data_IF_340022436021
#
_entry.id   IF_340022436021
#
_cell.length_a   1.000
_cell.length_b   1.000
_cell.length_c   1.000
_cell.angle_alpha   90.00
_cell.angle_beta   90.00
_cell.angle_gamma   90.00
#
_symmetry.space_group_name_H-M   'P 1'
#
loop_
_entity.id
_entity.type
_entity.pdbx_description
1 polymer ?
#
# COMPACT_ATOMS: atom_id res chain seq x y z
N UNK A 1 -5.40 19.29 2.43
CA UNK A 1 -6.32 18.49 1.78
C UNK A 1 -6.68 18.92 0.14
N UNK A 2 -6.65 17.50 -0.27
CA UNK A 2 -6.43 18.28 -2.40
C UNK A 2 -7.14 16.97 -2.89
N UNK A 3 -7.04 16.90 -4.25
CA UNK A 3 -8.15 16.31 -5.28
C UNK A 3 -6.71 14.95 -5.52
N UNK A 4 -7.76 13.89 -6.12
CA UNK A 4 -6.30 13.08 -7.11
C UNK A 4 -6.11 14.14 -8.20
N UNK A 5 -4.88 13.47 -8.53
CA UNK A 5 -4.14 14.13 -9.92
C UNK A 5 -4.71 13.74 -11.26
N UNK A 6 -5.35 14.87 -11.65
CA UNK A 6 -6.55 14.70 -12.83
C UNK A 6 -7.92 14.02 -12.67
N UNK A 7 -8.04 14.07 -11.44
CA UNK A 7 -9.34 14.08 -10.77
C UNK A 7 -10.23 15.24 -10.43
N UNK A 8 -11.30 15.48 -10.03
CA UNK A 8 -12.25 16.53 -9.37
C UNK A 8 -12.54 15.62 -8.14
N UNK A 9 -12.23 14.17 -7.93
CA UNK A 9 -12.55 13.92 -7.21
C UNK A 9 -11.30 14.28 -5.66
N UNK A 10 -12.17 13.99 -4.69
CA UNK A 10 -10.94 14.62 -3.27
C UNK A 10 -10.24 13.15 -2.85
N UNK A 11 -9.04 13.11 -2.95
CA UNK A 11 -8.17 12.08 -2.08
C UNK A 11 -8.94 11.64 -1.01
N UNK A 12 -8.64 10.65 -0.61
CA UNK A 12 -8.61 9.72 0.74
C UNK A 12 -8.14 10.40 1.86
N UNK A 13 -7.04 10.53 1.19
CA UNK A 13 -5.97 11.58 2.52
C UNK A 13 -6.45 12.51 2.82
N UNK A 14 -6.92 13.44 1.82
CA UNK A 14 -7.49 14.31 2.61
C UNK A 14 -8.78 14.72 3.48
N UNK A 15 -9.23 13.53 3.93
CA UNK A 15 -10.65 13.57 4.65
C UNK A 15 -9.91 12.48 5.82
N UNK A 16 -8.69 12.07 5.56
CA UNK A 16 -7.78 11.10 7.14
C UNK A 16 -8.38 9.59 7.03
N UNK A 17 -8.96 9.30 5.72
CA UNK A 17 -9.30 7.97 5.68
C UNK A 17 -8.33 7.44 4.93
N UNK A 18 -7.12 7.70 4.88
CA UNK A 18 -5.98 6.67 3.92
C UNK A 18 -4.27 6.86 4.95
N UNK A 19 -3.44 5.84 5.04
CA UNK A 19 -2.21 5.89 5.29
C UNK A 19 -1.50 5.59 3.93
N UNK A 20 -0.42 5.78 4.11
CA UNK A 20 0.48 4.96 3.32
C UNK A 20 1.52 4.22 4.12
N UNK A 21 2.34 3.15 3.76
CA UNK A 21 2.98 2.36 4.20
C UNK A 21 3.93 1.99 3.36
N UNK A 22 5.40 2.75 3.71
CA UNK A 22 6.60 2.59 2.87
C UNK A 22 7.13 1.24 3.55
N UNK A 23 7.25 0.49 4.31
CA UNK A 23 7.90 -0.63 4.99
C UNK A 23 8.01 -1.02 6.32
N UNK A 24 8.84 -1.42 6.86
CA UNK A 24 8.40 -2.02 8.04
C UNK A 24 9.92 -2.24 8.74
N UNK A 25 9.83 -2.31 9.91
CA UNK A 25 11.51 -2.81 11.00
C UNK A 25 10.82 -4.39 11.62
N UNK A 26 11.65 -5.01 11.52
CA UNK A 26 11.34 -6.55 11.97
C UNK A 26 12.42 -6.22 13.34
N UNK A 27 10.92 -7.40 13.39
CA UNK A 27 11.70 -7.80 15.36
C UNK A 27 13.27 -8.13 15.68
N UNK A 28 13.85 -8.41 14.58
CA UNK A 28 15.62 -8.36 14.29
C UNK A 28 16.38 -7.50 13.88
N UNK A 29 15.42 -6.03 13.57
CA UNK A 29 16.02 -4.99 13.57
C UNK A 29 16.34 -4.38 11.82
N UNK A 30 16.10 -5.78 11.24
CA UNK A 30 16.24 -5.42 9.53
C UNK A 30 14.51 -4.73 9.25
N UNK A 31 15.19 -3.46 8.26
CA UNK A 31 14.35 -3.10 7.39
C UNK A 31 14.30 -3.22 6.37
N UNK A 32 12.66 -3.56 5.42
CA UNK A 32 12.59 -3.77 4.68
C UNK A 32 11.26 -3.20 3.92
N UNK A 33 11.19 -2.42 2.85
CA UNK A 33 10.69 -1.17 2.12
C UNK A 33 10.10 -2.09 1.02
N UNK A 34 8.73 -1.66 0.71
CA UNK A 34 8.13 -1.36 -0.45
C UNK A 34 8.87 -1.33 -1.63
N UNK A 35 9.59 -0.21 -1.89
CA UNK A 35 10.15 0.18 -2.62
C UNK A 35 11.97 -0.83 -2.99
N UNK A 36 12.20 -1.43 -2.23
CA UNK A 36 13.16 -2.88 -2.46
C UNK A 36 13.13 -4.23 -2.24
N UNK A 37 12.35 -4.35 -1.95
CA UNK A 37 12.14 -5.44 -0.86
C UNK A 37 10.61 -6.09 -1.62
N UNK A 38 9.95 -5.80 -2.07
CA UNK A 38 8.45 -6.05 -2.71
C UNK A 38 8.38 -7.14 -3.92
N UNK A 39 9.15 -6.80 -4.75
CA UNK A 39 9.99 -7.79 -5.78
C UNK A 39 11.49 -8.43 -5.64
N UNK A 40 12.07 -8.38 -4.71
CA UNK A 40 13.62 -8.75 -4.11
C UNK A 40 13.44 -10.54 -4.54
N UNK A 41 14.84 -10.64 -4.95
CA UNK A 41 14.87 -12.11 -5.17
C UNK A 41 14.68 -12.48 -3.31
N UNK A 42 14.82 -12.52 -2.52
CA UNK A 42 14.68 -12.75 -1.00
C UNK A 42 13.17 -13.25 -1.03
N UNK A 43 12.92 -14.40 -1.07
CA UNK A 43 11.50 -15.26 -0.63
C UNK A 43 10.38 -14.69 0.32
N UNK A 44 11.59 -14.54 1.25
CA UNK A 44 11.06 -14.40 2.52
C UNK A 44 10.14 -12.47 2.58
N UNK A 45 11.01 -11.86 2.42
CA UNK A 45 10.66 -10.18 1.93
C UNK A 45 8.95 -10.32 1.42
N UNK A 46 9.61 -11.28 -0.10
CA UNK A 46 7.85 -11.20 -0.70
C UNK A 46 6.97 -11.40 -0.40
N UNK A 47 7.23 -12.84 0.60
CA UNK A 47 6.42 -13.67 0.88
C UNK A 47 5.54 -12.97 2.14
N UNK A 48 6.36 -12.08 2.74
CA UNK A 48 5.90 -11.32 3.57
C UNK A 48 5.12 -9.87 3.52
N UNK A 49 5.25 -9.58 2.29
CA UNK A 49 5.14 -8.20 1.41
C UNK A 49 3.39 -8.55 0.73
N UNK A 50 3.60 -9.74 0.30
CA UNK A 50 2.00 -10.41 -0.12
C UNK A 50 1.20 -10.81 0.92
N UNK A 51 1.61 -10.82 2.03
CA UNK A 51 0.98 -11.25 2.93
C UNK A 51 0.21 -10.43 3.48
N UNK A 52 1.06 -9.06 3.64
CA UNK A 52 0.60 -7.67 4.37
C UNK A 52 -0.58 -7.00 3.33
N UNK A 53 -0.32 -6.89 1.76
CA UNK A 53 -0.69 -6.72 0.99
C UNK A 53 -2.41 -7.37 0.94
N UNK A 54 -2.54 -8.81 0.81
CA UNK A 54 -3.23 -9.50 1.20
C UNK A 54 -4.29 -9.20 2.32
N UNK A 55 -3.78 -9.25 3.43
CA UNK A 55 -4.59 -9.02 4.88
C UNK A 55 -4.73 -7.59 4.77
N UNK A 56 -4.19 -6.43 4.64
CA UNK A 56 -4.54 -5.21 4.37
C UNK A 56 -5.44 -5.00 3.46
N UNK A 57 -5.75 -5.73 2.53
CA UNK A 57 -7.21 -5.75 1.35
C UNK A 57 -8.17 -5.92 1.81
N UNK A 58 -8.19 -7.08 2.83
CA UNK A 58 -9.40 -6.84 3.48
C UNK A 58 -9.74 -6.43 4.91
N UNK A 59 -9.61 -5.16 5.20
CA UNK A 59 -9.22 -4.78 6.33
C UNK A 59 -9.90 -3.03 5.37
N UNK A 60 -9.09 -2.80 4.83
CA UNK A 60 -9.34 -1.22 3.88
C UNK A 60 -10.30 -1.48 2.86
N UNK A 61 -9.68 -2.35 1.99
CA UNK A 61 -10.69 -2.31 1.01
C UNK A 61 -10.27 -1.69 -0.21
N UNK A 62 -9.44 -0.48 0.10
CA UNK A 62 -8.88 -0.03 -1.47
C UNK A 62 -7.18 -0.33 -0.91
N UNK A 63 -6.70 -0.64 -2.03
CA UNK A 63 -4.99 -1.07 -1.51
C UNK A 63 -4.40 -0.70 -2.79
N UNK A 64 -3.40 0.67 -3.25
CA UNK A 64 -2.68 1.09 -4.18
C UNK A 64 -1.18 0.85 -4.22
N UNK A 65 -0.67 -0.31 -4.39
CA UNK A 65 1.09 -0.58 -4.52
C UNK A 65 1.66 -0.82 -5.54
N UNK A 66 2.72 -1.47 -5.76
CA UNK A 66 3.33 -1.40 -6.90
C UNK A 66 2.96 -1.97 -8.20
N UNK A 67 1.69 -2.82 -8.15
CA UNK A 67 1.45 -3.33 -9.16
C UNK A 67 -0.33 -2.51 -9.91
N UNK A 68 -0.53 -1.75 -9.22
CA UNK A 68 -1.50 -0.18 -9.53
C UNK A 68 -0.45 0.18 -10.74
N UNK A 69 0.12 1.97 -10.38
CA UNK A 69 0.51 2.59 -10.81
C UNK A 69 2.11 3.20 -10.54
N UNK A 70 2.95 4.06 -11.22
CA UNK A 70 4.33 4.51 -10.73
C UNK A 70 4.08 5.07 -9.52
N UNK A 71 2.95 6.18 -9.35
CA UNK A 71 2.86 6.75 -8.35
C UNK A 71 3.02 5.95 -6.53
N UNK A 72 2.98 4.70 -6.96
CA UNK A 72 2.07 4.10 -5.66
C UNK A 72 3.25 2.77 -5.71
N UNK A 73 5.22 2.98 -6.52
CA UNK A 73 5.78 1.65 -6.59
C UNK A 73 6.54 1.38 -4.98
N UNK A 74 6.51 2.75 -4.28
CA UNK A 74 7.27 2.93 -3.11
C UNK A 74 6.76 2.59 -1.78
N UNK A 75 5.57 2.80 -1.95
CA UNK A 75 4.19 2.27 -0.71
C UNK A 75 3.32 1.47 -0.99
N UNK A 76 2.39 1.01 0.47
CA UNK A 76 0.88 0.85 -0.60
C UNK A 76 -0.13 2.03 0.49
N UNK A 77 -0.73 2.47 -0.44
CA UNK A 77 -2.04 3.54 -0.17
C UNK A 77 -2.60 2.98 0.20
N UNK A 78 -3.27 2.65 1.83
CA UNK A 78 -4.42 1.87 2.52
C UNK A 78 -5.35 2.76 2.54
N UNK A 79 -6.47 2.96 2.26
CA UNK A 79 -7.74 3.53 2.44
C UNK A 79 -8.97 2.96 2.76
N UNK A 80 -9.72 3.05 3.74
CA UNK A 80 -10.92 2.33 4.40
C UNK A 80 -12.05 3.30 3.05
N UNK A 81 -12.84 1.89 2.60
CA UNK A 81 -13.59 1.91 1.71
C UNK A 81 -14.71 0.96 1.74
N UNK A 82 -15.90 1.20 1.85
CA UNK A 82 -17.25 0.72 1.96
C UNK A 82 -17.49 0.37 0.27
N UNK A 83 -17.02 0.46 -0.87
CA UNK A 83 -17.75 -0.31 -2.11
C UNK A 83 -16.52 -2.04 -1.58
N UNK A 84 -16.74 -2.39 -3.51
CA UNK A 84 -15.99 -3.73 -4.38
C UNK A 84 -14.76 -3.34 -4.09
N UNK A 85 -14.38 -3.96 -3.40
CA UNK A 85 -12.78 -4.08 -2.61
C UNK A 85 -11.57 -3.92 -4.05
N UNK A 86 -10.64 -2.81 -4.54
CA UNK A 86 -10.26 -2.67 -5.23
C UNK A 86 -8.23 -2.84 -4.54
N UNK A 87 -7.24 -4.08 -5.02
CA UNK A 87 -6.43 -3.58 -4.34
C UNK A 87 -5.72 -4.81 -5.70
N UNK A 88 -4.60 -3.73 -5.55
CA UNK A 88 -3.54 -3.86 -7.13
C UNK A 88 -1.90 -2.88 -6.27
#
# INVERSE_FOLDING_TARGET
CRTIAGSDRLSAHATGNAIDVSGFVLADGRRITVLRDWASDDPQSRAFFETIEQSACKRFGTVLGPNYNPAHRNHFHLERSTGRPFCR
#
